data_IF_532239569814
#
_entry.id   IF_532239569814
#
_cell.length_a   1.000
_cell.length_b   1.000
_cell.length_c   1.000
_cell.angle_alpha   90.00
_cell.angle_beta   90.00
_cell.angle_gamma   90.00
#
_symmetry.space_group_name_H-M   'P 1'
#
loop_
_entity.id
_entity.type
_entity.pdbx_description
1 polymer ?
#
# COMPACT_ATOMS: atom_id res chain seq x y z
N UNK A 1 -15.70 -3.84 -4.23
CA UNK A 1 -15.22 -5.35 -4.95
C UNK A 1 -17.06 -6.42 -4.70
N UNK A 2 -16.71 -7.03 -6.30
CA UNK A 2 -17.59 -8.39 -6.31
C UNK A 2 -17.05 -9.46 -6.24
N UNK A 3 -17.46 -10.79 -5.79
CA UNK A 3 -17.01 -12.06 -6.05
C UNK A 3 -18.21 -13.06 -6.87
N UNK A 4 -17.69 -13.59 -8.31
CA UNK A 4 -18.45 -14.27 -8.97
C UNK A 4 -17.96 -15.64 -9.53
N UNK A 5 -18.91 -16.51 -8.78
CA UNK A 5 -18.63 -18.20 -8.70
C UNK A 5 -18.73 -18.37 -10.05
N UNK A 6 -18.38 -18.98 -11.17
CA UNK A 6 -18.38 -20.03 -12.39
C UNK A 6 -18.68 -21.60 -12.21
N UNK A 7 -19.79 -21.66 -13.16
CA UNK A 7 -20.40 -23.17 -13.50
C UNK A 7 -19.41 -24.06 -13.17
N UNK A 8 -17.72 -23.42 -13.87
CA UNK A 8 -17.13 -24.42 -13.70
C UNK A 8 -15.83 -24.50 -12.31
N UNK A 9 -16.55 -24.03 -11.70
CA UNK A 9 -16.14 -23.65 -10.01
C UNK A 9 -14.81 -22.72 -9.99
N UNK A 10 -14.56 -21.99 -11.11
CA UNK A 10 -13.26 -21.08 -11.11
C UNK A 10 -14.33 -19.19 -10.43
N UNK A 11 -13.90 -18.88 -10.07
CA UNK A 11 -14.03 -17.68 -9.28
C UNK A 11 -13.36 -16.35 -10.03
N UNK A 12 -14.38 -15.07 -9.85
CA UNK A 12 -13.58 -14.08 -10.66
C UNK A 12 -13.60 -12.83 -9.51
N UNK A 13 -12.79 -12.18 -9.02
CA UNK A 13 -12.85 -10.78 -8.23
C UNK A 13 -12.88 -9.28 -8.86
N UNK A 14 -13.54 -8.56 -8.97
CA UNK A 14 -13.64 -7.67 -9.55
C UNK A 14 -13.83 -6.46 -8.07
N UNK A 15 -12.15 -5.61 -8.22
CA UNK A 15 -12.12 -4.64 -7.06
C UNK A 15 -11.84 -3.11 -7.76
N UNK A 16 -12.61 -2.02 -7.11
CA UNK A 16 -12.19 -0.60 -7.60
C UNK A 16 -11.35 -0.30 -6.94
N UNK A 17 -9.94 -0.77 -7.31
CA UNK A 17 -8.51 -0.61 -6.81
C UNK A 17 -7.73 -0.77 -8.26
N UNK A 18 -6.93 -0.06 -9.02
CA UNK A 18 -6.16 -0.15 -10.00
C UNK A 18 -5.10 -0.86 -9.80
N UNK A 19 -4.24 -1.92 -10.03
CA UNK A 19 -2.98 -2.28 -9.86
C UNK A 19 -2.09 -1.50 -10.69
N UNK A 20 -0.36 -1.19 -10.12
CA UNK A 20 0.30 -0.57 -10.47
C UNK A 20 1.80 -1.14 -10.34
N UNK A 21 1.75 -2.70 -10.12
CA UNK A 21 2.48 -3.62 -9.69
C UNK A 21 2.64 -3.91 -8.04
N UNK A 22 1.54 -3.59 -7.71
CA UNK A 22 1.94 -3.96 -5.97
C UNK A 22 0.79 -5.60 -5.84
N UNK A 23 0.42 -6.03 -6.81
CA UNK A 23 0.24 -7.37 -6.67
C UNK A 23 -1.25 -7.37 -6.22
N UNK A 24 -2.18 -7.22 -6.34
CA UNK A 24 -3.65 -6.75 -6.07
C UNK A 24 -3.99 -8.23 -6.57
N UNK A 25 -3.99 -8.75 -7.62
CA UNK A 25 -4.38 -9.64 -8.86
C UNK A 25 -3.96 -11.37 -7.18
N UNK A 26 -2.79 -11.39 -7.03
CA UNK A 26 -2.44 -12.28 -6.09
C UNK A 26 -3.21 -12.05 -4.43
N UNK A 27 -3.41 -11.04 -4.06
CA UNK A 27 -3.47 -10.85 -2.37
C UNK A 27 -4.70 -10.77 -2.36
N UNK A 28 -5.64 -10.35 -3.51
CA UNK A 28 -7.17 -10.66 -3.40
C UNK A 28 -7.39 -11.99 -3.89
N UNK A 29 -6.86 -12.90 -5.16
CA UNK A 29 -7.24 -14.17 -4.72
C UNK A 29 -6.73 -14.87 -4.03
N UNK A 30 -5.95 -14.87 -2.85
CA UNK A 30 -5.85 -15.11 -1.28
C UNK A 30 -6.49 -15.21 -0.57
N UNK A 31 -7.35 -14.03 -0.61
CA UNK A 31 -8.37 -13.47 0.17
C UNK A 31 -9.46 -14.38 0.15
N UNK A 32 -9.75 -14.55 -1.58
CA UNK A 32 -10.89 -15.71 -1.44
C UNK A 32 -10.73 -16.96 -1.85
N UNK A 33 -9.41 -17.47 -2.02
CA UNK A 33 -8.75 -18.65 -2.04
C UNK A 33 -9.21 -19.40 -0.32
N UNK A 34 -8.64 -18.35 0.43
CA UNK A 34 -8.05 -19.35 1.48
C UNK A 34 -9.42 -19.77 2.35
N UNK A 35 -11.10 -18.93 1.98
CA UNK A 35 -12.28 -18.66 2.63
C UNK A 35 -12.74 -19.88 1.91
N UNK A 36 -12.92 -20.25 0.64
CA UNK A 36 -13.39 -20.87 -0.42
C UNK A 36 -12.98 -22.19 -1.01
N UNK A 37 -11.52 -22.31 -0.11
CA UNK A 37 -11.41 -23.49 -1.29
C UNK A 37 -11.02 -23.58 -2.35
N UNK A 38 -11.64 -22.45 -3.34
CA UNK A 38 -10.94 -22.57 -4.83
C UNK A 38 -9.33 -22.25 -5.02
N UNK A 39 -8.75 -23.30 -5.50
CA UNK A 39 -7.36 -23.21 -5.92
C UNK A 39 -7.12 -21.40 -6.69
N UNK A 40 -6.28 -21.05 -5.87
CA UNK A 40 -5.67 -19.18 -6.13
C UNK A 40 -5.52 -19.45 -7.97
N UNK A 41 -4.90 -20.58 -8.52
CA UNK A 41 -5.09 -20.14 -10.23
C UNK A 41 -6.31 -20.48 -10.87
N UNK A 42 -6.98 -20.55 -10.18
CA UNK A 42 -8.87 -20.48 -10.53
C UNK A 42 -9.54 -19.31 -10.54
N UNK A 43 -8.47 -17.99 -9.49
CA UNK A 43 -9.17 -17.25 -9.42
C UNK A 43 -8.37 -15.72 -10.23
N UNK A 44 -9.46 -15.30 -10.78
CA UNK A 44 -8.64 -14.42 -12.04
C UNK A 44 -9.40 -12.90 -11.19
N UNK A 45 -8.76 -11.83 -11.33
CA UNK A 45 -8.84 -10.84 -10.78
C UNK A 45 -9.15 -9.96 -11.81
N UNK A 46 -9.69 -8.28 -11.69
CA UNK A 46 -10.05 -7.91 -12.92
C UNK A 46 -10.44 -6.09 -12.20
N UNK A 47 -10.03 -5.26 -12.50
CA UNK A 47 -9.76 -3.98 -12.53
C UNK A 47 -9.78 -2.70 -13.47
N UNK A 48 -10.14 -1.69 -13.57
CA UNK A 48 -10.02 -0.76 -13.98
C UNK A 48 -11.25 -0.84 -14.95
N UNK A 49 -12.17 -1.94 -15.27
CA UNK A 49 -13.52 -1.82 -15.68
C UNK A 49 -14.43 -1.09 -15.52
N UNK A 50 -15.14 -0.41 -15.66
CA UNK A 50 -16.40 1.04 -14.96
C UNK A 50 -17.40 0.34 -15.41
N UNK A 51 -18.01 -0.50 -16.35
CA UNK A 51 -18.73 -1.50 -16.66
C UNK A 51 -19.03 -2.24 -15.50
N UNK A 52 -17.82 -3.02 -15.31
CA UNK A 52 -18.37 -4.07 -13.78
C UNK A 52 -18.00 -3.65 -12.48
N UNK A 53 -17.53 -2.59 -12.82
CA UNK A 53 -17.40 -1.79 -11.33
C UNK A 53 -17.86 -0.50 -11.25
N UNK A 54 -19.33 -0.09 -10.78
CA UNK A 54 -19.98 1.18 -10.61
C UNK A 54 -19.01 2.57 -10.00
N UNK A 55 -18.07 1.72 -9.05
CA UNK A 55 -17.65 2.67 -8.38
C UNK A 55 -16.32 2.02 -7.75
N UNK A 56 -14.75 3.01 -7.95
CA UNK A 56 -13.61 2.70 -7.71
C UNK A 56 -12.97 3.89 -7.55
N UNK A 57 -11.98 4.12 -6.94
CA UNK A 57 -10.89 5.83 -6.22
C UNK A 57 -9.53 5.15 -7.15
N UNK A 58 -9.48 3.78 -7.61
CA UNK A 58 -7.89 3.41 -8.45
C UNK A 58 -6.65 2.85 -6.39
N UNK A 59 -5.59 3.69 -6.85
CA UNK A 59 -4.84 3.31 -5.92
C UNK A 59 -4.50 4.31 -5.22
N UNK A 60 -4.09 4.71 -4.13
CA UNK A 60 -4.04 6.11 -4.14
C UNK A 60 -4.08 5.97 -2.20
N UNK A 61 -2.50 6.71 -1.51
CA UNK A 61 -2.47 6.89 0.18
C UNK A 61 -2.26 5.56 0.32
N UNK A 62 -1.49 4.37 -0.02
CA UNK A 62 -1.75 2.91 0.60
C UNK A 62 -2.94 2.13 1.62
N UNK A 63 -4.39 2.82 0.73
CA UNK A 63 -5.36 1.92 1.12
C UNK A 63 -5.54 1.08 0.15
N UNK A 64 -5.33 0.31 -0.88
CA UNK A 64 -5.57 -0.82 -1.68
C UNK A 64 -5.89 -1.95 -1.05
N UNK A 65 -5.11 -2.49 0.12
CA UNK A 65 -5.46 -3.96 0.91
C UNK A 65 -6.49 -3.74 1.98
N UNK A 66 -6.41 -2.54 2.56
CA UNK A 66 -7.48 -2.22 3.89
C UNK A 66 -8.50 -1.90 3.14
N UNK A 67 -8.80 -0.86 2.36
CA UNK A 67 -10.52 -0.91 1.52
C UNK A 67 -10.72 -1.78 0.59
N UNK A 68 -10.03 -1.99 -0.41
CA UNK A 68 -10.47 -2.85 -1.41
C UNK A 68 -10.55 -4.27 -1.22
N UNK A 69 -9.47 -4.97 -0.16
CA UNK A 69 -9.08 -6.32 0.18
C UNK A 69 -10.26 -6.49 1.41
N UNK A 70 -10.93 -5.69 2.24
CA UNK A 70 -11.91 -5.70 3.16
C UNK A 70 -13.33 -5.77 2.20
N UNK A 71 -13.26 -4.63 1.54
CA UNK A 71 -14.64 -5.12 0.40
C UNK A 71 -14.39 -6.71 -0.16
N UNK A 72 -13.43 -7.12 -0.89
CA UNK A 72 -13.25 -8.67 -0.83
C UNK A 72 -13.93 -9.56 0.12
N UNK A 73 -13.09 -9.56 1.40
CA UNK A 73 -13.65 -10.40 2.42
C UNK A 73 -15.20 -10.24 2.49
N UNK A 74 -15.79 -9.12 2.45
CA UNK A 74 -17.43 -9.08 2.12
C UNK A 74 -17.92 -9.40 1.48
N UNK A 75 -17.82 -9.54 0.04
CA UNK A 75 -17.84 -9.64 -1.33
C UNK A 75 -17.75 -12.11 -1.00
N UNK A 76 -16.92 -12.06 -0.65
CA UNK A 76 -16.50 -13.77 -1.06
C UNK A 76 -17.53 -14.27 0.11
N UNK A 77 -17.44 -13.34 1.71
CA UNK A 77 -18.42 -14.01 2.90
C UNK A 77 -19.95 -13.99 2.23
N UNK A 78 -20.23 -12.48 1.28
CA UNK A 78 -21.72 -12.58 0.90
C UNK A 78 -22.16 -14.11 0.14
N UNK A 79 -21.42 -14.57 -0.35
CA UNK A 79 -21.31 -15.34 -1.79
C UNK A 79 -20.76 -16.58 -1.20
N UNK A 80 -20.20 -16.49 -0.22
CA UNK A 80 -20.41 -18.23 0.66
C UNK A 80 -22.14 -18.60 1.36
N UNK A 81 -22.34 -17.77 1.86
CA UNK A 81 -23.81 -17.67 2.41
C UNK A 81 -24.76 -17.94 1.36
N UNK A 82 -24.56 -16.81 0.33
CA UNK A 82 -25.67 -17.33 -1.40
C UNK A 82 -25.11 -19.17 -1.28
N UNK A 83 -24.27 -19.73 -1.53
CA UNK A 83 -24.07 -20.95 -1.92
C UNK A 83 -24.22 -21.94 -0.90
N UNK A 84 -24.41 -21.75 0.45
CA UNK A 84 -24.86 -22.32 1.40
C UNK A 84 -26.27 -22.42 1.58
N UNK A 85 -26.89 -21.77 1.44
CA UNK A 85 -28.25 -21.46 0.96
C UNK A 85 -29.12 -22.84 -0.26
N UNK A 86 -28.16 -22.44 -1.00
CA UNK A 86 -28.22 -23.50 -2.34
C UNK A 86 -28.00 -24.79 -2.07
N UNK A 87 -27.14 -25.08 -1.53
CA UNK A 87 -26.30 -26.45 -0.85
C UNK A 87 -27.36 -26.92 -0.14
N UNK A 88 -27.95 -25.97 1.23
CA UNK A 88 -29.04 -26.84 2.11
C UNK A 88 -30.06 -27.23 0.85
N UNK A 89 -30.89 -26.56 -0.09
CA UNK A 89 -32.09 -26.98 -0.64
C UNK A 89 -31.72 -28.31 -0.84
N UNK A 90 -30.22 -28.12 -2.24
CA UNK A 90 -29.98 -29.56 -2.80
C UNK A 90 -29.00 -30.62 -1.59
N UNK A 91 -29.13 -30.89 -0.48
CA UNK A 91 -28.94 -31.58 0.58
C UNK A 91 -30.47 -31.74 1.63
N UNK A 92 -30.93 -31.28 1.20
CA UNK A 92 -32.13 -31.52 1.83
C UNK A 92 -32.18 -31.42 3.16
N UNK A 93 -31.17 -30.14 3.80
CA UNK A 93 -31.17 -30.20 5.16
C UNK A 93 -31.24 -28.46 5.79
N UNK A 94 -31.05 -27.98 6.65
CA UNK A 94 -31.22 -26.93 7.45
C UNK A 94 -29.97 -26.06 7.02
N UNK A 95 -29.90 -25.00 6.58
CA UNK A 95 -28.80 -24.17 6.14
C UNK A 95 -28.22 -23.71 7.57
N UNK A 96 -28.33 -23.76 8.46
CA UNK A 96 -27.76 -23.69 9.70
C UNK A 96 -26.34 -25.15 10.04
N UNK A 97 -27.08 -26.03 9.37
CA UNK A 97 -26.40 -27.34 9.47
C UNK A 97 -25.57 -27.57 8.60
N UNK A 98 -25.18 -27.03 7.43
CA UNK A 98 -24.38 -26.60 5.89
C UNK A 98 -23.18 -25.83 6.46
N UNK A 99 -22.27 -26.68 6.29
CA UNK A 99 -20.52 -26.17 6.45
C UNK A 99 -20.06 -26.34 5.00
N UNK A 100 -19.07 -25.10 4.98
CA UNK A 100 -18.13 -25.27 3.74
C UNK A 100 -16.98 -25.72 4.43
N UNK A 101 -16.25 -26.60 3.85
CA UNK A 101 -15.01 -27.22 3.87
C UNK A 101 -13.96 -27.00 3.37
N UNK A 102 -13.62 -25.84 3.83
CA UNK A 102 -12.13 -24.95 2.61
C UNK A 102 -11.53 -26.05 2.27
N UNK A 103 -11.09 -26.24 3.00
CA UNK A 103 -9.74 -27.33 2.27
C UNK A 103 -9.73 -28.31 1.08
N UNK A 104 -11.20 -28.29 1.41
CA UNK A 104 -11.74 -29.46 0.02
C UNK A 104 -12.38 -28.67 -1.40
N UNK A 105 -12.95 -27.40 -0.60
CA UNK A 105 -13.56 -26.27 -1.50
C UNK A 105 -15.36 -27.03 -1.75
N UNK A 106 -15.51 -27.50 -0.64
CA UNK A 106 -17.31 -28.21 -0.44
C UNK A 106 -17.89 -28.48 0.40
N UNK A 107 -19.33 -27.92 -0.34
CA UNK A 107 -20.21 -27.83 1.08
C UNK A 107 -21.06 -29.39 0.89
N UNK A 108 -21.40 -29.30 2.82
CA UNK A 108 -21.83 -30.25 3.36
C UNK A 108 -22.28 -30.31 4.28
N UNK A 109 -23.51 -31.54 4.86
CA UNK A 109 -24.03 -31.51 6.25
C UNK A 109 -22.84 -31.85 7.24
N UNK A 110 -22.94 -31.06 8.52
CA UNK A 110 -21.98 -31.08 9.35
C UNK A 110 -22.47 -32.61 10.10
N UNK A 111 -21.42 -33.31 10.30
CA UNK A 111 -21.12 -34.68 10.57
C UNK A 111 -21.73 -35.65 9.85
N UNK A 112 -22.19 -35.43 8.28
CA UNK A 112 -22.37 -36.27 6.95
C UNK A 112 -21.53 -35.93 6.38
N UNK A 113 -20.28 -36.19 5.97
CA UNK A 113 -19.09 -35.72 5.03
C UNK A 113 -18.91 -36.50 3.43
N UNK A 114 -20.04 -37.59 3.60
CA UNK A 114 -20.33 -38.23 2.28
C UNK A 114 -20.97 -37.82 1.41
N UNK A 115 -21.89 -36.55 1.52
CA UNK A 115 -22.60 -35.93 0.82
C UNK A 115 -21.90 -34.70 0.15
N UNK A 116 -21.20 -34.20 -0.85
CA UNK A 116 -20.72 -33.11 -1.14
C UNK A 116 -21.28 -32.50 -2.46
N UNK A 117 -21.89 -31.32 -2.02
CA UNK A 117 -21.70 -29.81 -3.50
C UNK A 117 -20.70 -28.95 -3.55
N UNK A 118 -19.75 -29.64 -4.70
CA UNK A 118 -18.46 -28.54 -4.87
C UNK A 118 -19.38 -26.75 -5.22
N UNK A 119 -18.89 -25.60 -5.69
CA UNK A 119 -18.30 -24.74 -5.99
C UNK A 119 -19.02 -25.04 -7.71
N UNK A 120 -18.91 -25.80 -8.31
CA UNK A 120 -19.46 -26.38 -9.64
C UNK A 120 -20.43 -26.56 -9.67
N UNK A 121 -21.25 -27.64 -8.65
CA UNK A 121 -22.76 -27.93 -8.38
C UNK A 121 -23.75 -27.10 -8.59
N UNK A 122 -22.93 -25.76 -7.28
CA UNK A 122 -23.59 -25.06 -6.61
C UNK A 122 -24.34 -23.94 -8.20
N UNK A 123 -23.30 -23.28 -8.85
CA UNK A 123 -23.21 -22.55 -9.55
C UNK A 123 -23.75 -22.99 -11.01
N UNK A 124 -23.96 -24.14 -11.52
CA UNK A 124 -24.76 -24.63 -12.58
C UNK A 124 -26.17 -24.51 -11.92
N UNK A 125 -26.44 -24.61 -10.85
CA UNK A 125 -27.98 -24.64 -10.27
C UNK A 125 -28.27 -23.10 -10.63
N UNK A 126 -27.36 -22.12 -10.41
CA UNK A 126 -27.90 -20.94 -10.18
C UNK A 126 -27.76 -20.39 -11.91
N UNK A 127 -26.58 -20.97 -12.29
CA UNK A 127 -26.82 -20.24 -13.93
C UNK A 127 -27.86 -21.28 -14.67
N UNK A 128 -28.52 -22.56 -14.27
CA UNK A 128 -29.76 -22.77 -14.80
C UNK A 128 -31.13 -22.55 -14.72
N UNK A 129 -31.19 -21.53 -13.21
CA UNK A 129 -31.82 -20.98 -12.75
C UNK A 129 -32.10 -19.36 -13.61
N UNK A 130 -31.05 -19.34 -14.47
CA UNK A 130 -30.93 -17.83 -15.17
C UNK A 130 -29.99 -17.00 -14.41
N UNK A 131 -29.52 -17.03 -13.03
CA UNK A 131 -29.00 -16.10 -12.44
C UNK A 131 -27.25 -16.10 -12.62
N UNK A 132 -26.52 -15.68 -11.32
CA UNK A 132 -25.31 -15.64 -11.54
C UNK A 132 -24.98 -15.62 -9.42
N UNK A 133 -23.95 -17.15 -9.80
CA UNK A 133 -23.68 -16.93 -8.10
C UNK A 133 -22.55 -15.99 -7.98
N UNK A 134 -23.22 -14.62 -7.56
CA UNK A 134 -22.12 -13.27 -7.44
C UNK A 134 -22.43 -12.68 -6.36
N UNK A 135 -21.97 -11.88 -5.72
CA UNK A 135 -22.34 -11.39 -4.56
C UNK A 135 -21.43 -9.56 -4.11
N UNK A 136 -21.54 -8.68 -3.97
CA UNK A 136 -21.04 -7.57 -4.09
C UNK A 136 -20.75 -7.18 -2.90
N UNK A 137 -19.70 -6.42 -2.39
CA UNK A 137 -20.19 -5.59 -0.94
C UNK A 137 -18.79 -4.29 -1.11
N UNK A 138 -19.70 -3.28 -0.39
CA UNK A 138 -18.71 -2.19 -0.26
C UNK A 138 -18.37 -1.99 1.26
N UNK A 139 -16.96 -1.71 1.52
CA UNK A 139 -16.41 -1.46 2.17
C UNK A 139 -16.21 -0.07 2.99
N UNK A 140 -16.86 0.32 3.96
CA UNK A 140 -16.26 1.95 4.63
C UNK A 140 -15.76 2.22 5.93
N UNK A 141 -14.34 2.12 5.77
CA UNK A 141 -13.51 2.10 7.08
C UNK A 141 -13.57 3.62 8.12
N UNK A 142 -14.00 3.07 9.27
CA UNK A 142 -14.42 4.12 10.22
C UNK A 142 -13.49 5.20 10.58
N UNK A 143 -11.90 5.25 10.01
CA UNK A 143 -10.97 5.87 10.17
C UNK A 143 -9.32 5.54 9.50
N UNK A 144 -8.96 6.35 9.67
CA UNK A 144 -7.06 6.25 9.00
C UNK A 144 -6.94 4.76 10.27
N UNK A 145 -5.99 4.55 9.29
CA UNK A 145 -4.89 3.03 9.76
C UNK A 145 -3.49 3.98 9.82
N UNK A 146 -2.84 4.00 10.90
CA UNK A 146 -1.36 4.44 11.27
C UNK A 146 -0.31 3.34 10.98
N UNK A 147 0.49 2.99 9.80
CA UNK A 147 1.48 2.21 9.74
C UNK A 147 2.61 3.20 10.48
N UNK A 148 3.65 2.09 11.23
CA UNK A 148 4.94 3.19 11.57
C UNK A 148 5.98 2.08 11.33
N UNK A 149 6.96 2.68 11.51
CA UNK A 149 8.24 2.00 10.90
C UNK A 149 9.14 3.04 11.72
N UNK A 150 11.01 2.34 11.56
CA UNK A 150 11.63 2.98 11.87
C UNK A 150 12.67 2.73 10.77
N UNK A 151 13.90 3.68 10.15
CA UNK A 151 14.88 3.44 9.01
C UNK A 151 16.70 3.55 9.99
N UNK A 152 17.02 3.46 9.56
CA UNK A 152 18.63 3.22 9.81
C UNK A 152 19.35 3.31 8.02
N UNK A 153 20.21 4.42 8.29
CA UNK A 153 21.16 4.69 6.75
C UNK A 153 22.55 4.60 7.52
N UNK A 154 23.77 3.85 6.87
CA UNK A 154 24.72 4.00 6.98
C UNK A 154 25.59 4.64 5.40
N UNK A 155 26.02 5.86 5.38
CA UNK A 155 26.56 6.50 4.39
C UNK A 155 28.10 6.61 4.35
N UNK A 156 28.45 6.50 3.52
CA UNK A 156 30.15 7.18 3.27
C UNK A 156 29.59 8.67 2.30
N UNK A 157 30.98 9.60 2.29
CA UNK A 157 30.95 11.11 1.93
C UNK A 157 32.11 10.87 1.68
N UNK A 158 32.21 10.96 0.14
CA UNK A 158 33.41 11.76 -0.38
C UNK A 158 33.06 13.14 -0.51
N UNK A 159 34.08 13.69 0.57
CA UNK A 159 34.54 15.02 1.07
C UNK A 159 35.16 15.79 -0.52
N UNK A 160 35.76 15.11 -1.24
CA UNK A 160 36.71 15.64 -2.60
C UNK A 160 35.30 16.03 -3.96
N UNK A 161 34.64 15.08 -3.69
CA UNK A 161 33.87 15.13 -5.19
C UNK A 161 32.31 15.37 -4.13
N UNK A 162 31.89 14.98 -3.59
CA UNK A 162 30.58 15.55 -2.94
C UNK A 162 29.74 14.23 -3.10
N UNK A 163 30.17 13.27 -3.69
CA UNK A 163 29.78 12.14 -3.47
C UNK A 163 28.74 11.26 -2.50
N UNK A 164 27.59 10.54 -2.69
CA UNK A 164 27.23 9.89 -1.26
C UNK A 164 27.27 8.58 -1.93
N UNK A 165 27.74 7.68 -0.87
CA UNK A 165 27.20 5.96 -1.39
C UNK A 165 26.77 5.72 -0.31
N UNK A 166 25.46 4.96 0.01
CA UNK A 166 24.77 4.30 0.99
C UNK A 166 25.38 2.91 1.10
N UNK A 167 26.20 2.76 1.92
CA UNK A 167 26.72 1.67 2.16
C UNK A 167 26.01 0.35 3.21
N UNK A 168 24.94 0.74 4.46
CA UNK A 168 23.86 0.13 4.41
C UNK A 168 22.45 1.04 4.74
N UNK A 169 21.32 0.02 4.43
CA UNK A 169 20.36 0.72 4.92
C UNK A 169 19.45 -0.58 5.45
N UNK A 170 18.68 -0.33 6.60
CA UNK A 170 17.86 -0.94 7.71
C UNK A 170 16.37 -0.31 7.61
N UNK A 171 15.77 -1.02 7.54
CA UNK A 171 13.76 -0.62 7.74
C UNK A 171 13.45 -1.86 8.56
N UNK A 172 12.83 -1.23 9.30
CA UNK A 172 11.79 -2.31 10.22
C UNK A 172 9.85 -1.24 9.89
N UNK A 173 8.91 -2.24 9.32
CA UNK A 173 8.14 -1.02 9.20
C UNK A 173 6.61 -2.00 9.70
N UNK A 174 5.72 -1.55 10.29
CA UNK A 174 4.74 -2.49 10.42
C UNK A 174 3.06 -1.88 9.73
N UNK A 175 2.93 -2.68 8.47
CA UNK A 175 1.75 -2.55 8.01
C UNK A 175 0.46 -3.36 8.29
N UNK A 176 0.40 -3.77 9.84
CA UNK A 176 -0.68 -4.53 10.52
C UNK A 176 -0.39 -6.07 10.03
N UNK A 177 -1.21 -6.73 9.71
CA UNK A 177 -1.55 -8.56 9.15
C UNK A 177 -0.53 -8.50 8.09
N UNK A 178 0.35 -8.77 8.06
CA UNK A 178 0.93 -9.22 6.69
C UNK A 178 0.22 -10.44 5.90
N UNK A 179 -0.43 -9.99 5.14
CA UNK A 179 -0.80 -10.79 4.15
C UNK A 179 0.05 -11.94 3.24
N UNK A 180 0.90 -11.36 2.69
CA UNK A 180 1.91 -11.86 1.66
C UNK A 180 3.53 -11.11 1.99
N UNK A 181 4.00 -11.62 2.78
CA UNK A 181 5.48 -11.42 3.15
C UNK A 181 6.40 -11.19 1.68
N UNK A 182 6.34 -11.91 0.35
CA UNK A 182 7.19 -11.09 -0.91
C UNK A 182 6.59 -10.40 -1.06
N UNK A 183 5.30 -9.97 -0.92
CA UNK A 183 4.96 -9.04 -2.00
C UNK A 183 5.03 -7.29 -0.82
N UNK A 184 4.85 -7.95 0.52
CA UNK A 184 5.30 -6.59 1.25
C UNK A 184 6.80 -6.66 1.50
N UNK A 185 7.94 -7.13 1.10
CA UNK A 185 9.09 -6.93 1.28
C UNK A 185 9.22 -6.13 -0.10
N UNK A 186 8.87 -6.83 -0.92
CA UNK A 186 8.81 -5.80 -2.46
C UNK A 186 8.55 -4.61 -2.16
N UNK A 187 7.34 -4.21 -1.50
CA UNK A 187 6.74 -2.92 -1.42
C UNK A 187 7.84 -2.14 -0.69
N UNK A 188 8.21 -2.86 0.31
CA UNK A 188 9.62 -2.25 1.35
C UNK A 188 10.62 -1.62 0.56
N UNK A 189 11.06 -2.67 -0.40
CA UNK A 189 12.31 -2.24 -1.01
C UNK A 189 12.50 -1.28 -2.44
N UNK A 190 11.03 -1.11 -2.90
CA UNK A 190 10.42 -0.29 -4.16
C UNK A 190 10.52 1.09 -2.77
N UNK A 191 9.81 1.08 -2.00
CA UNK A 191 9.60 2.41 -1.19
C UNK A 191 11.06 3.57 -0.97
N UNK A 192 11.65 2.20 -0.05
CA UNK A 192 12.99 2.66 0.14
C UNK A 192 14.50 3.33 -0.92
N UNK A 193 14.30 2.69 -2.39
CA UNK A 193 14.33 2.77 -3.81
C UNK A 193 14.12 4.19 -4.13
N UNK A 194 12.73 4.50 -3.66
CA UNK A 194 11.75 5.66 -3.99
C UNK A 194 12.60 7.06 -3.38
N UNK A 195 13.00 6.41 -2.05
CA UNK A 195 13.22 7.31 -0.93
C UNK A 195 14.34 7.77 -1.06
N UNK A 196 15.77 6.94 -1.48
CA UNK A 196 17.11 7.32 -1.79
C UNK A 196 17.11 7.85 -3.00
N UNK A 197 15.85 7.55 -4.45
CA UNK A 197 15.98 8.56 -5.70
C UNK A 197 15.60 10.22 -4.85
N UNK A 198 14.70 10.58 -4.33
CA UNK A 198 14.12 11.51 -3.75
C UNK A 198 15.19 12.22 -2.74
N UNK A 199 16.17 11.33 -1.77
CA UNK A 199 17.44 12.34 -0.93
C UNK A 199 18.27 12.53 -1.65
N UNK A 200 18.73 11.73 -2.76
CA UNK A 200 20.20 11.86 -3.65
C UNK A 200 20.08 12.34 -4.93
N UNK A 201 18.79 12.05 -5.76
CA UNK A 201 19.70 12.63 -7.12
C UNK A 201 17.91 13.40 -7.73
N UNK A 202 16.72 12.78 -7.42
CA UNK A 202 15.46 13.77 -8.44
C UNK A 202 15.58 14.52 -7.93
N UNK A 203 15.26 15.53 -9.04
CA UNK A 203 14.66 16.96 -8.50
C UNK A 203 13.89 17.26 -10.10
N UNK A 204 12.62 17.91 -9.89
CA UNK A 204 11.99 19.00 -11.11
C UNK A 204 12.85 20.41 -11.11
N UNK A 205 13.62 20.67 -12.12
CA UNK A 205 13.68 21.86 -11.99
C UNK A 205 13.37 22.97 -13.54
N UNK A 206 12.88 24.25 -13.07
CA UNK A 206 12.14 25.14 -14.17
C UNK A 206 13.25 26.46 -14.46
N UNK A 207 13.27 26.96 -15.86
CA UNK A 207 13.98 27.58 -16.17
C UNK A 207 13.12 29.05 -15.79
N UNK A 208 13.84 30.24 -15.56
CA UNK A 208 13.23 31.48 -15.69
C UNK A 208 11.69 32.01 -15.19
N UNK A 209 11.77 31.13 -17.32
CA UNK A 209 10.28 31.39 -17.66
C UNK A 209 9.16 30.70 -17.63
N UNK A 210 9.34 29.58 -16.62
CA UNK A 210 8.97 28.16 -16.14
C UNK A 210 8.83 26.79 -16.80
N UNK A 211 9.76 26.63 -17.81
CA UNK A 211 9.96 25.49 -18.34
C UNK A 211 10.23 24.67 -18.06
N UNK A 212 10.62 23.36 -17.98
CA UNK A 212 11.01 22.47 -17.38
C UNK A 212 12.17 22.15 -18.17
N UNK A 213 13.21 21.90 -16.78
CA UNK A 213 14.62 21.71 -17.22
C UNK A 213 14.82 20.27 -17.57
N UNK A 214 13.67 19.34 -16.12
CA UNK A 214 14.28 18.26 -16.72
C UNK A 214 13.24 16.90 -17.25
N UNK A 215 12.31 17.07 -17.93
CA UNK A 215 11.59 16.61 -18.92
C UNK A 215 11.51 15.34 -18.97
N UNK A 216 13.23 15.11 -19.47
CA UNK A 216 13.24 13.55 -19.40
C UNK A 216 14.00 13.19 -18.65
N UNK A 217 14.38 11.48 -18.73
CA UNK A 217 15.27 11.04 -17.98
C UNK A 217 16.81 10.82 -18.09
N UNK A 218 17.07 11.20 -19.00
CA UNK A 218 18.32 12.03 -18.76
C UNK A 218 18.76 12.59 -17.83
N UNK A 219 17.70 14.32 -17.59
CA UNK A 219 18.45 15.05 -16.79
C UNK A 219 17.68 14.88 -15.84
N UNK A 220 16.15 14.52 -15.55
CA UNK A 220 15.49 13.76 -14.15
C UNK A 220 16.70 13.55 -12.90
N UNK A 221 17.47 12.75 -13.53
CA UNK A 221 18.16 11.88 -12.64
C UNK A 221 17.52 10.85 -11.87
N UNK A 222 17.36 9.64 -12.44
CA UNK A 222 16.51 8.77 -11.82
C UNK A 222 17.71 7.33 -11.50
N UNK A 223 17.57 7.14 -10.02
CA UNK A 223 19.00 6.32 -9.86
C UNK A 223 18.91 4.66 -10.48
N UNK A 224 19.94 4.52 -11.36
CA UNK A 224 20.29 2.74 -11.00
C UNK A 224 19.76 2.08 -10.22
N UNK A 225 19.70 0.73 -10.45
CA UNK A 225 19.73 -0.36 -9.87
C UNK A 225 21.56 -0.64 -9.22
N UNK A 226 22.68 -0.04 -9.81
CA UNK A 226 23.99 -0.30 -9.57
C UNK A 226 24.33 0.68 -8.25
N UNK A 227 23.19 1.73 -8.46
CA UNK A 227 23.61 2.63 -7.14
C UNK A 227 22.81 2.29 -5.90
N UNK A 228 22.08 1.18 -5.68
CA UNK A 228 21.51 0.63 -4.69
C UNK A 228 22.49 -0.31 -4.21
N UNK A 229 22.86 -0.62 -2.51
CA UNK A 229 22.95 -1.40 -1.90
C UNK A 229 21.94 -2.73 -1.69
N UNK A 230 22.00 -3.55 -1.39
CA UNK A 230 21.45 -4.51 -0.90
C UNK A 230 20.00 -3.78 0.37
N UNK A 231 18.83 -3.91 0.66
CA UNK A 231 18.27 -3.22 2.11
C UNK A 231 18.03 -4.52 2.56
N UNK A 232 18.33 -4.52 3.89
CA UNK A 232 17.92 -5.20 5.17
C UNK A 232 16.50 -4.90 5.33
N UNK A 233 15.63 -5.49 4.75
CA UNK A 233 13.86 -5.13 5.49
C UNK A 233 13.19 -6.16 6.69
N UNK A 234 12.25 -5.47 7.70
CA UNK A 234 12.03 -6.52 8.18
C UNK A 234 10.50 -5.62 8.65
N UNK A 235 9.58 -6.74 9.65
CA UNK A 235 8.14 -6.11 9.51
C UNK A 235 7.72 -6.44 10.68
N UNK A 236 6.85 -5.89 11.30
CA UNK A 236 6.43 -6.01 12.17
C UNK A 236 4.66 -6.32 12.21
N UNK A 237 4.05 -7.10 13.07
CA UNK A 237 2.80 -6.90 12.92
C UNK A 237 2.16 -6.57 13.95
N UNK A 238 1.37 -5.04 14.13
CA UNK A 238 0.12 -4.43 14.97
C UNK A 238 -1.02 -4.62 13.88
N UNK A 239 -1.85 -5.51 14.28
CA UNK A 239 -3.53 -5.61 13.64
C UNK A 239 -4.04 -4.18 13.81
N UNK A 240 -4.19 -3.89 13.25
CA UNK A 240 -5.59 -2.78 12.96
C UNK A 240 -7.00 -2.79 13.14
N UNK A 241 -7.66 -2.40 14.31
CA UNK A 241 -9.07 -2.87 14.82
C UNK A 241 -10.51 -2.31 13.53
N UNK A 242 -9.88 -1.48 12.85
CA UNK A 242 -10.38 -0.97 12.02
C UNK A 242 -10.90 -1.58 10.46
N UNK A 243 -10.30 -2.67 10.27
CA UNK A 243 -10.84 -3.73 8.83
C UNK A 243 -10.73 -5.01 9.32
N UNK A 244 -11.59 -5.56 9.15
CA UNK A 244 -11.44 -7.11 9.21
C UNK A 244 -9.99 -7.70 8.86
N UNK A 245 -9.26 -7.40 7.77
CA UNK A 245 -7.66 -7.80 7.31
C UNK A 245 -6.72 -7.34 8.72
N UNK A 246 -7.24 -6.55 9.18
CA UNK A 246 -5.91 -6.03 10.16
C UNK A 246 -4.90 -5.46 9.39
N UNK A 247 -5.46 -5.57 8.19
CA UNK A 247 -4.12 -4.48 7.21
C UNK A 247 -4.25 -2.73 8.03
N UNK A 248 -2.65 -2.41 7.72
CA UNK A 248 -2.16 -1.17 7.23
C UNK A 248 -1.50 -1.32 6.03
N UNK A 249 -1.43 0.70 5.41
CA UNK A 249 -0.59 0.40 4.16
C UNK A 249 0.68 0.39 4.42
N UNK A 250 1.35 0.19 3.79
CA UNK A 250 2.92 -0.34 3.29
C UNK A 250 3.46 0.37 2.08
N UNK A 251 2.56 0.56 0.64
CA UNK A 251 2.87 0.78 -0.17
C UNK A 251 3.95 2.43 0.13
N UNK A 252 3.56 3.08 1.11
CA UNK A 252 4.42 4.44 0.68
C UNK A 252 5.21 4.48 2.05
N UNK A 253 4.96 3.91 3.26
CA UNK A 253 5.57 3.44 4.36
C UNK A 253 7.42 3.87 4.55
N UNK A 254 7.99 2.97 3.66
CA UNK A 254 9.01 2.58 3.37
C UNK A 254 9.72 4.36 2.49
N UNK A 255 8.97 4.94 1.83
CA UNK A 255 9.57 5.83 1.10
C UNK A 255 9.15 7.40 2.21
N UNK A 256 8.41 7.13 3.09
CA UNK A 256 8.57 8.18 4.10
C UNK A 256 10.05 8.07 4.90
N UNK A 257 9.93 6.82 5.68
CA UNK A 257 10.89 6.61 6.62
C UNK A 257 12.72 6.11 5.78
N UNK A 258 12.67 6.37 4.69
CA UNK A 258 13.97 6.22 3.83
C UNK A 258 14.62 7.60 3.70
N UNK A 259 13.40 8.37 2.95
CA UNK A 259 14.26 9.79 2.47
C UNK A 259 14.84 10.59 3.77
N UNK A 260 13.76 11.17 5.14
CA UNK A 260 14.80 11.43 6.21
C UNK A 260 15.79 10.55 6.75
N UNK A 261 15.90 9.57 6.75
CA UNK A 261 17.03 8.93 7.29
C UNK A 261 18.50 8.92 6.58
N UNK A 262 18.32 8.73 5.22
CA UNK A 262 19.30 9.42 4.02
C UNK A 262 19.73 10.62 4.20
N UNK A 263 19.16 11.44 4.70
CA UNK A 263 19.61 12.54 4.42
C UNK A 263 19.78 13.16 5.83
N UNK A 264 19.87 12.70 6.57
CA UNK A 264 20.23 12.50 8.48
C UNK A 264 21.48 12.44 7.88
N UNK A 265 21.18 10.97 7.45
CA UNK A 265 22.95 10.36 7.60
C UNK A 265 23.61 11.09 7.02
N UNK A 266 23.71 11.63 5.85
CA UNK A 266 24.63 12.68 5.19
C UNK A 266 24.85 13.83 6.28
N UNK A 267 23.97 14.41 6.23
CA UNK A 267 24.25 15.42 7.08
C UNK A 267 25.28 15.28 8.62
N UNK A 268 24.64 13.76 9.46
CA UNK A 268 25.48 13.72 10.01
C UNK A 268 27.43 13.40 9.66
N UNK A 269 27.34 12.38 8.88
CA UNK A 269 28.30 11.94 8.27
C UNK A 269 29.25 13.59 8.28
N UNK A 270 28.79 14.81 7.69
CA UNK A 270 29.14 15.94 7.84
C UNK A 270 29.34 16.80 8.87
N UNK A 271 29.06 17.09 9.94
CA UNK A 271 28.68 17.31 10.76
C UNK A 271 29.97 17.88 11.69
N UNK A 272 31.16 16.98 11.52
CA UNK A 272 32.14 17.34 11.84
C UNK A 272 32.95 18.60 10.98
N UNK A 273 32.41 18.71 9.68
CA UNK A 273 32.76 20.13 8.80
C UNK A 273 31.99 20.76 9.17
N UNK A 274 31.23 20.91 10.34
CA UNK A 274 30.04 22.33 10.30
C UNK A 274 28.90 22.32 9.21
N UNK A 275 28.61 21.67 8.85
CA UNK A 275 27.47 21.13 7.84
C UNK A 275 26.26 20.86 8.38
N UNK A 276 25.38 21.61 8.64
CA UNK A 276 24.09 21.26 9.64
C UNK A 276 22.83 21.13 8.47
N UNK A 277 22.49 21.72 7.28
CA UNK A 277 21.29 21.12 6.58
C UNK A 277 22.35 21.18 5.31
N UNK A 278 21.23 20.42 4.62
CA UNK A 278 21.43 20.50 2.99
C UNK A 278 20.05 20.29 2.01
N UNK A 279 19.68 20.88 1.57
CA UNK A 279 18.51 20.84 0.98
C UNK A 279 18.47 19.73 -0.17
N UNK A 280 17.42 18.68 -0.29
CA UNK A 280 17.43 17.72 -1.04
C UNK A 280 16.96 18.02 -2.32
N UNK A 281 17.93 16.93 -3.32
CA UNK A 281 18.54 16.28 -2.99
C UNK A 281 19.91 16.53 -2.96
N UNK A 282 20.51 15.81 -2.51
CA UNK A 282 21.41 15.43 -1.57
C UNK A 282 22.55 15.41 -2.77
N UNK A 283 23.00 16.17 -3.88
CA UNK A 283 23.45 15.63 -4.91
C UNK A 283 25.18 16.03 -5.02
N UNK A 284 26.20 15.68 -5.60
CA UNK A 284 27.66 15.75 -5.41
C UNK A 284 28.12 16.85 -5.07
N UNK A 285 27.42 18.00 -6.23
CA UNK A 285 27.48 19.48 -6.40
C UNK A 285 26.75 19.91 -4.89
N UNK A 286 25.87 20.03 -4.23
CA UNK A 286 25.33 20.57 -3.24
C UNK A 286 25.94 19.93 -2.27
N UNK A 287 26.03 18.82 -2.11
CA UNK A 287 26.91 18.08 -1.00
C UNK A 287 28.28 19.10 -0.91
N UNK A 288 29.04 19.31 -2.04
CA UNK A 288 30.32 19.78 -2.01
C UNK A 288 30.56 21.20 -1.48
N UNK A 289 29.23 21.30 -2.09
CA UNK A 289 28.89 23.58 -1.67
C UNK A 289 28.59 23.50 -0.20
N UNK A 290 28.26 22.66 0.21
CA UNK A 290 27.65 22.62 2.06
C UNK A 290 29.09 22.50 2.72
N UNK A 291 30.16 21.66 2.57
CA UNK A 291 31.58 21.37 2.67
C UNK A 291 32.52 22.62 2.96
N UNK A 292 32.50 23.12 1.54
CA UNK A 292 33.08 24.84 1.35
C UNK A 292 32.76 26.15 1.60
N UNK A 293 31.34 25.84 1.93
CA UNK A 293 30.64 27.13 2.68
C UNK A 293 29.38 25.94 3.79
N UNK A 294 29.50 25.83 5.25
CA UNK A 294 29.03 25.49 5.92
C UNK A 294 28.02 26.75 6.37
N UNK A 295 26.52 25.93 6.03
CA UNK A 295 25.82 27.41 6.30
C UNK A 295 25.36 27.59 7.86
N UNK A 296 25.51 29.02 8.25
CA UNK A 296 24.73 28.90 9.43
C UNK A 296 23.52 28.63 9.61
N UNK A 297 23.61 27.84 10.54
CA UNK A 297 22.35 27.10 11.01
C UNK A 297 21.15 28.36 11.53
N UNK A 298 21.54 29.31 11.55
CA UNK A 298 20.98 30.71 12.44
C UNK A 298 20.73 31.83 11.55
N UNK A 299 20.90 31.42 10.35
CA UNK A 299 20.98 32.77 9.68
C UNK A 299 18.98 32.43 9.19
N UNK A 300 18.85 33.68 9.32
CA UNK A 300 17.57 34.13 8.63
C UNK A 300 16.86 33.38 7.72
N UNK A 301 15.84 32.96 7.62
CA UNK A 301 15.13 32.38 6.21
C UNK A 301 15.65 33.33 5.41
N UNK A 302 15.50 33.36 4.14
CA UNK A 302 15.31 33.92 3.20
C UNK A 302 14.24 34.87 3.14
N UNK A 303 14.21 36.11 2.41
CA UNK A 303 12.83 36.79 3.08
C UNK A 303 11.57 36.24 2.10
N UNK A 304 11.74 35.44 1.56
CA UNK A 304 10.62 34.93 0.48
C UNK A 304 9.72 34.00 1.68
N UNK A 305 10.29 33.45 2.91
CA UNK A 305 9.88 32.43 3.73
C UNK A 305 9.57 33.29 5.22
N UNK A 306 10.11 34.92 5.34
CA UNK A 306 9.95 35.54 6.77
C UNK A 306 8.00 35.78 6.48
N UNK A 307 7.82 35.96 5.94
CA UNK A 307 6.48 36.25 5.51
C UNK A 307 5.57 35.05 6.15
N UNK A 308 5.63 33.91 5.84
CA UNK A 308 4.99 32.44 6.10
C UNK A 308 5.01 32.29 8.17
N UNK A 309 6.05 32.69 8.53
CA UNK A 309 6.60 32.47 9.46
C UNK A 309 5.87 33.39 10.95
N UNK A 310 5.65 34.93 10.09
CA UNK A 310 4.68 35.84 10.40
C UNK A 310 3.53 35.50 10.28
N UNK A 311 2.73 35.05 9.52
CA UNK A 311 1.09 34.01 9.13
C UNK A 311 0.88 33.04 10.44
N UNK A 312 2.21 32.41 10.73
CA UNK A 312 1.80 31.42 11.82
C UNK A 312 1.79 32.16 13.52
N UNK A 313 2.37 32.91 13.85
CA UNK A 313 1.88 33.54 14.76
C UNK A 313 0.43 34.10 15.31
N UNK A 314 -0.65 34.35 14.17
CA UNK A 314 -2.12 34.88 14.24
C UNK A 314 -2.52 33.64 15.42
N UNK A 315 -3.19 33.76 16.55
CA UNK A 315 -4.25 32.96 17.04
C UNK A 315 -5.59 31.98 16.23
N UNK A 316 -5.11 31.17 15.59
CA UNK A 316 -6.57 30.66 14.68
C UNK A 316 -6.60 29.15 15.06
N UNK A 317 -6.25 28.57 16.28
CA UNK A 317 -6.10 26.90 16.59
C UNK A 317 -7.20 26.90 17.26
N UNK A 318 -7.93 27.99 18.09
CA UNK A 318 -8.89 27.63 18.96
C UNK A 318 -10.31 27.50 18.34
N UNK A 319 -10.59 28.68 17.67
CA UNK A 319 -11.77 29.01 17.23
C UNK A 319 -11.88 27.87 15.93
N UNK A 320 -10.84 26.94 14.94
CA UNK A 320 -11.24 25.98 14.18
C UNK A 320 -11.62 24.75 14.98
N UNK A 321 -11.37 24.45 16.26
CA UNK A 321 -11.69 23.16 17.27
C UNK A 321 -13.19 22.87 17.62
N UNK A 322 -13.90 23.99 17.77
CA UNK A 322 -15.57 24.22 18.31
C UNK A 322 -16.36 24.27 17.08
N UNK A 323 -15.70 24.82 16.20
CA UNK A 323 -16.78 24.59 14.88
C UNK A 323 -16.78 23.53 14.62
N UNK A 324 -16.15 22.39 14.33
CA UNK A 324 -15.96 21.00 14.20
C UNK A 324 -16.37 20.43 14.99
N UNK A 325 -16.96 20.57 16.58
CA UNK A 325 -17.33 19.92 17.39
C UNK A 325 -18.92 20.07 17.38
N UNK A 326 -19.58 21.07 16.93
CA UNK A 326 -21.20 21.43 16.68
C UNK A 326 -21.87 21.10 15.45
N UNK A 327 -20.63 19.75 14.55
CA UNK A 327 -21.48 19.84 13.18
C UNK A 327 -21.76 18.29 12.89
N UNK A 328 -21.89 17.53 14.25
CA UNK A 328 -22.27 16.16 14.09
C UNK A 328 -23.03 15.49 14.60
#
# INVERSE_FOLDING_TARGET
AAVTVHADGSATVAAGTAAHGQGHATSYAMIVSAATGIPIDRITHIDGDTDLLPRGGGTGGSRSLQLGGSAVVGARDAVIEHARSIAAQQLEADVADVVLDSASGGFHVARVPATVRTWSDIAQQVEADGEQLSADHVFNQPGATFPFGAHVAIVEVDTETGRVTIVHHVAVDDCGTVLNPVIVEGQQHGGIASGVGQALYEEVRYDADGNPLTANFADYGLPAASEMPSFDVHSTETPSPLNPLGAKGIGEASTIGSTPAIQNAVIDALSHLGVRHIDMPCTPERVWRAIQQPADPWREPPAAFANVAAQRTAPAIDEAVDEAADGI
#
